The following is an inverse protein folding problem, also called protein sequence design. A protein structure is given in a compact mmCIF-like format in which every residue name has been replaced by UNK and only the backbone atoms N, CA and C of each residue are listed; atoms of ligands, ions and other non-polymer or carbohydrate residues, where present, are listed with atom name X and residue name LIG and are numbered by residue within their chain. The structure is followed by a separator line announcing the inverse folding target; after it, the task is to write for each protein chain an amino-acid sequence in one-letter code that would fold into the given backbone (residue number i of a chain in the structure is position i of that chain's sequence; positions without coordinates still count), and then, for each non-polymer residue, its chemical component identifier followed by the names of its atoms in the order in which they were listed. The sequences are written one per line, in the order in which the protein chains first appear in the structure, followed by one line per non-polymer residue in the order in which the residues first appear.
data_IF_297993014481
#
_entry.id   IF_297993014481
#
_cell.length_a   1.000
_cell.length_b   1.000
_cell.length_c   1.000
_cell.angle_alpha   90.00
_cell.angle_beta   90.00
_cell.angle_gamma   90.00
#
_symmetry.space_group_name_H-M   'P 1'
#
loop_
_entity.id
_entity.type
_entity.pdbx_description
1 polymer ?
#
# COMPACT_ATOMS: atom_id res chain seq x y z
N UNK A 1 -17.71 -2.03 16.06
CA UNK A 1 -16.91 -2.74 15.28
C UNK A 1 -16.14 -4.00 16.23
N UNK A 2 -16.07 -5.09 16.67
CA UNK A 2 -15.95 -5.79 17.93
C UNK A 2 -14.15 -6.12 17.85
N UNK A 3 -13.36 -6.20 16.56
CA UNK A 3 -12.37 -6.64 16.22
C UNK A 3 -10.87 -5.57 16.00
N UNK A 4 -11.67 -3.97 16.45
CA UNK A 4 -10.46 -3.30 15.90
C UNK A 4 -9.91 -2.44 16.93
N UNK A 5 -8.39 -1.77 17.01
CA UNK A 5 -8.07 -1.35 18.11
C UNK A 5 -7.42 -0.26 17.33
N UNK A 6 -8.13 1.16 17.89
CA UNK A 6 -7.30 2.46 17.15
C UNK A 6 -6.74 2.82 18.14
N UNK A 7 -5.73 4.10 17.14
CA UNK A 7 -4.69 4.44 17.48
C UNK A 7 -4.27 5.75 16.72
N UNK A 8 -2.86 6.55 17.10
CA UNK A 8 -2.58 7.50 16.15
C UNK A 8 -0.93 6.93 16.05
N UNK A 9 -0.94 6.88 14.62
CA UNK A 9 0.67 6.42 13.81
C UNK A 9 0.56 7.76 12.93
N UNK A 10 2.12 7.98 14.20
CA UNK A 10 2.85 9.27 13.76
C UNK A 10 4.22 8.65 13.12
N UNK A 11 3.96 9.09 11.45
CA UNK A 11 5.01 9.03 10.45
C UNK A 11 5.71 10.25 10.27
N UNK A 12 6.99 10.75 10.32
CA UNK A 12 8.21 11.20 9.89
C UNK A 12 8.03 11.85 8.42
N UNK A 13 7.80 11.47 7.66
CA UNK A 13 6.80 12.25 6.41
C UNK A 13 5.71 12.65 6.49
N UNK A 14 5.66 13.70 5.63
CA UNK A 14 4.51 14.61 4.96
C UNK A 14 4.39 14.72 3.99
N UNK A 15 3.14 14.84 3.16
CA UNK A 15 2.39 15.58 1.82
C UNK A 15 2.85 14.07 0.92
N UNK A 16 3.43 12.79 0.98
CA UNK A 16 3.65 11.65 0.14
C UNK A 16 5.12 11.41 0.00
N UNK A 17 5.74 10.62 -0.80
CA UNK A 17 6.78 9.86 -0.77
C UNK A 17 6.43 8.64 0.09
N UNK A 18 5.57 7.83 -0.14
CA UNK A 18 5.22 6.72 0.26
C UNK A 18 6.16 5.92 0.96
N UNK A 19 7.14 5.47 -0.57
CA UNK A 19 8.53 4.62 -0.08
C UNK A 19 9.42 5.16 1.01
N UNK A 20 8.99 6.43 1.58
CA UNK A 20 10.20 6.92 2.49
C UNK A 20 9.39 6.41 4.00
N UNK A 21 7.96 6.05 4.48
CA UNK A 21 6.86 5.68 5.38
C UNK A 21 7.40 4.06 4.98
N UNK A 22 7.51 3.21 3.58
CA UNK A 22 8.10 1.98 3.80
C UNK A 22 9.48 1.84 4.42
N UNK A 23 10.24 2.57 3.81
CA UNK A 23 11.55 2.14 4.27
C UNK A 23 11.46 2.02 5.90
N UNK A 24 10.96 3.20 6.06
CA UNK A 24 11.00 3.43 8.13
C UNK A 24 10.42 2.48 8.69
N UNK A 25 9.17 1.47 8.24
CA UNK A 25 8.54 0.35 8.74
C UNK A 25 8.89 -1.11 8.33
N UNK A 26 9.86 -0.60 7.18
CA UNK A 26 10.11 -2.38 7.14
C UNK A 26 11.72 -2.53 7.39
N UNK A 27 12.66 -1.61 7.74
CA UNK A 27 13.61 -1.34 8.28
C UNK A 27 14.14 -1.39 9.43
N UNK A 28 12.94 -0.43 10.29
CA UNK A 28 13.32 0.31 11.28
C UNK A 28 14.46 1.64 11.52
N UNK A 29 15.02 1.58 10.38
CA UNK A 29 15.42 2.67 10.30
C UNK A 29 14.68 4.06 10.01
N UNK A 30 15.49 5.17 10.17
CA UNK A 30 14.54 5.98 10.24
C UNK A 30 15.00 7.79 9.15
N UNK A 31 14.23 8.27 8.56
CA UNK A 31 14.60 9.43 7.96
C UNK A 31 15.10 10.56 8.23
N UNK A 32 15.17 11.00 9.48
CA UNK A 32 16.10 11.88 10.46
C UNK A 32 17.17 12.10 9.98
N UNK A 33 18.14 11.18 10.23
CA UNK A 33 19.34 11.57 9.45
C UNK A 33 19.85 11.83 7.95
N UNK A 34 18.85 11.36 7.61
CA UNK A 34 19.04 11.71 5.89
C UNK A 34 18.76 13.30 4.93
N UNK A 35 19.57 13.28 4.28
CA UNK A 35 19.81 14.80 3.69
C UNK A 35 17.70 15.09 3.13
N UNK A 36 17.09 16.27 3.31
CA UNK A 36 16.10 16.80 2.84
C UNK A 36 15.67 16.30 1.42
N UNK A 37 14.42 15.88 1.33
CA UNK A 37 14.37 15.40 -0.05
C UNK A 37 15.01 14.06 -0.44
N UNK A 38 15.77 13.74 0.02
CA UNK A 38 16.01 11.84 0.60
C UNK A 38 15.05 10.44 0.29
N UNK A 39 15.10 9.52 -1.11
CA UNK A 39 14.34 9.09 -1.15
C UNK A 39 15.70 7.27 -1.18
N UNK A 40 15.34 6.64 0.00
CA UNK A 40 15.74 5.91 0.62
C UNK A 40 15.95 4.32 -0.62
N UNK A 41 14.95 3.91 -1.36
CA UNK A 41 14.57 3.46 -2.63
C UNK A 41 15.23 3.06 -3.45
N UNK A 42 15.54 4.60 -3.99
CA UNK A 42 16.33 5.31 -4.96
C UNK A 42 17.47 5.77 -4.93
N UNK A 43 18.29 5.65 -3.46
CA UNK A 43 19.30 6.64 -3.62
C UNK A 43 20.21 5.04 -2.87
N UNK A 44 19.80 5.19 -1.86
CA UNK A 44 20.71 4.16 -0.94
C UNK A 44 20.59 2.78 -0.77
N UNK A 45 19.30 1.85 -1.24
CA UNK A 45 19.27 0.51 -0.93
C UNK A 45 19.80 0.02 -2.50
N UNK A 46 20.93 -0.65 -2.27
CA UNK A 46 21.32 -1.15 -3.58
C UNK A 46 21.93 -2.23 -3.33
N UNK A 47 21.43 -3.35 -2.45
CA UNK A 47 21.71 -4.66 -1.98
C UNK A 47 21.05 -4.94 -0.84
N UNK A 48 20.91 -6.34 -0.93
CA UNK A 48 20.59 -6.61 0.65
C UNK A 48 20.13 -5.87 1.78
N UNK A 49 19.38 -5.66 2.23
CA UNK A 49 19.38 -5.04 3.69
C UNK A 49 18.35 -5.74 4.43
N UNK A 50 18.90 -6.50 5.49
CA UNK A 50 18.24 -7.30 6.84
C UNK A 50 16.77 -6.10 6.94
N UNK A 51 15.68 -6.30 7.13
CA UNK A 51 14.81 -5.97 7.26
C UNK A 51 13.42 -6.92 7.90
N UNK A 52 11.87 -6.23 7.74
CA UNK A 52 11.23 -6.78 8.73
C UNK A 52 10.80 -8.30 8.04
N UNK A 53 11.35 -8.53 6.32
CA UNK A 53 10.53 -9.83 6.10
C UNK A 53 11.66 -10.46 6.20
N UNK A 54 12.98 -10.55 5.74
CA UNK A 54 13.92 -11.32 6.15
C UNK A 54 13.65 -11.65 7.66
N UNK A 55 13.67 -11.04 8.53
CA UNK A 55 13.22 -11.44 10.44
C UNK A 55 12.06 -12.74 9.94
N UNK A 56 11.18 -12.28 9.57
CA UNK A 56 9.71 -12.79 9.62
C UNK A 56 10.11 -13.95 9.09
N UNK A 57 10.78 -14.27 8.00
CA UNK A 57 11.35 -15.51 6.88
C UNK A 57 11.82 -16.87 8.04
N UNK A 58 12.95 -15.89 9.10
CA UNK A 58 13.16 -16.92 9.92
C UNK A 58 12.41 -17.56 11.25
N UNK A 59 11.34 -17.08 11.35
CA UNK A 59 10.24 -17.27 12.23
C UNK A 59 9.10 -18.43 10.77
N UNK A 60 9.80 -18.68 9.73
CA UNK A 60 8.59 -19.33 9.03
C UNK A 60 7.36 -19.39 8.31
N UNK A 61 7.82 -17.62 8.78
CA UNK A 61 6.61 -16.61 7.60
C UNK A 61 6.82 -16.88 5.91
N UNK A 62 6.19 -17.00 4.87
CA UNK A 62 5.97 -16.34 4.38
C UNK A 62 5.55 -15.17 3.74
N UNK A 63 6.83 -14.08 2.98
CA UNK A 63 6.48 -13.13 3.18
C UNK A 63 5.97 -12.27 1.31
N UNK A 64 5.19 -11.33 1.12
CA UNK A 64 4.67 -10.98 0.12
C UNK A 64 4.41 -9.82 -0.07
N UNK A 65 4.95 -8.44 -0.46
CA UNK A 65 4.32 -7.45 -0.91
C UNK A 65 4.16 -7.16 -1.89
N UNK A 66 2.90 -5.95 -1.67
CA UNK A 66 1.95 -6.21 -2.78
C UNK A 66 1.73 -4.17 -3.54
N UNK A 67 1.82 -3.88 -4.78
CA UNK A 67 1.26 -2.18 -5.09
C UNK A 67 0.44 -2.96 -6.08
N UNK A 68 -0.54 -2.21 -6.26
CA UNK A 68 -2.11 -2.41 -7.83
C UNK A 68 -1.20 -1.37 -8.62
N UNK A 69 0.29 -1.37 -8.49
CA UNK A 69 0.52 0.03 -9.27
C UNK A 69 1.76 -0.44 -10.24
N UNK A 70 2.58 0.32 -10.89
CA UNK A 70 3.30 -0.07 -11.76
C UNK A 70 4.59 -0.56 -11.24
N UNK A 71 5.40 -1.44 -11.37
CA UNK A 71 6.47 -2.52 -10.40
C UNK A 71 7.44 -1.60 -10.09
N UNK A 72 8.03 -0.41 -11.26
CA UNK A 72 9.14 0.66 -11.34
C UNK A 72 8.84 2.14 -10.61
N UNK A 73 7.34 2.36 -9.89
CA UNK A 73 7.24 2.90 -9.10
C UNK A 73 7.69 3.20 -7.59
N UNK A 74 9.08 4.23 -7.94
CA UNK A 74 9.61 3.93 -6.92
C UNK A 74 10.78 2.63 -6.74
N UNK A 75 10.97 2.12 -7.43
CA UNK A 75 12.10 0.63 -7.90
C UNK A 75 11.30 -0.11 -6.95
N UNK A 76 10.69 -0.37 -6.64
CA UNK A 76 9.62 -1.05 -5.85
C UNK A 76 9.86 -2.65 -6.16
N UNK A 77 9.57 -2.92 -7.66
CA UNK A 77 10.47 -3.94 -8.01
C UNK A 77 12.12 -4.70 -7.66
N UNK A 78 12.75 -3.85 -7.67
CA UNK A 78 13.75 -4.30 -7.45
C UNK A 78 13.92 -4.10 -5.74
N UNK A 79 13.71 -3.15 -4.79
CA UNK A 79 13.98 -3.03 -3.68
C UNK A 79 13.18 -3.95 -2.87
N UNK A 80 12.24 -4.75 -3.13
CA UNK A 80 11.15 -5.33 -2.17
C UNK A 80 12.22 -6.75 -2.11
N UNK A 81 12.68 -7.17 -2.67
CA UNK A 81 13.65 -8.76 -2.87
C UNK A 81 14.42 -8.36 -2.02
N UNK A 82 15.47 -6.87 -2.28
CA UNK A 82 16.28 -6.84 -1.62
C UNK A 82 16.24 -6.28 0.23
N UNK A 83 14.47 -5.92 0.12
CA UNK A 83 14.23 -6.39 1.42
C UNK A 83 13.53 -7.54 2.39
N UNK A 84 14.12 -8.61 1.52
CA UNK A 84 13.88 -9.96 1.86
C UNK A 84 12.08 -10.57 1.52
N UNK A 85 11.71 -9.28 0.61
CA UNK A 85 10.13 -10.15 0.27
C UNK A 85 10.89 -11.39 -0.43
N UNK A 86 9.84 -12.34 -0.51
CA UNK A 86 9.51 -13.75 -1.05
C UNK A 86 9.47 -13.92 -2.16
N UNK A 87 8.32 -12.81 -2.41
CA UNK A 87 6.97 -12.58 -3.53
C UNK A 87 6.74 -11.23 -3.42
N UNK A 88 6.96 -10.33 -4.93
CA UNK A 88 6.28 -9.15 -5.05
C UNK A 88 5.53 -9.22 -6.26
N UNK A 89 4.31 -8.37 -6.00
CA UNK A 89 2.84 -8.48 -6.89
C UNK A 89 2.19 -7.01 -7.21
N UNK A 90 2.75 -6.78 -8.39
CA UNK A 90 2.27 -5.58 -9.16
C UNK A 90 1.18 -5.10 -10.01
N UNK A 91 0.43 -4.31 -10.80
CA UNK A 91 -0.64 -3.93 -11.56
C UNK A 91 -0.88 -4.87 -12.65
N UNK A 92 0.23 -5.81 -13.05
CA UNK A 92 0.22 -6.80 -13.66
C UNK A 92 -0.40 -7.70 -13.63
N UNK A 93 0.22 -8.21 -12.10
CA UNK A 93 0.09 -9.96 -11.84
C UNK A 93 -1.45 -10.03 -11.44
N UNK A 94 -2.71 -8.47 -11.19
CA UNK A 94 -3.99 -8.72 -10.83
C UNK A 94 -4.43 -8.99 -12.18
N UNK A 95 -5.57 -10.20 -11.97
CA UNK A 95 -5.94 -11.02 -12.85
C UNK A 95 -7.85 -10.70 -13.01
N UNK A 96 -7.87 -9.68 -13.81
CA UNK A 96 -9.49 -9.20 -13.77
C UNK A 96 -10.03 -8.08 -12.92
N UNK A 97 -9.07 -7.34 -12.51
CA UNK A 97 -8.95 -6.43 -10.99
C UNK A 97 -9.88 -5.24 -11.45
N UNK A 98 -10.95 -5.21 -10.51
CA UNK A 98 -12.15 -4.10 -10.79
C UNK A 98 -10.78 -2.30 -10.61
N UNK A 99 -11.62 -1.48 -10.94
CA UNK A 99 -11.11 0.29 -11.07
C UNK A 99 -12.10 0.67 -10.66
N UNK A 100 -11.63 1.72 -9.79
CA UNK A 100 -12.23 2.90 -8.96
C UNK A 100 -11.28 4.00 -9.62
N UNK A 101 -11.88 4.91 -10.31
CA UNK A 101 -11.38 5.86 -11.42
C UNK A 101 -9.81 5.16 -12.08
N UNK A 102 -9.03 5.79 -12.40
CA UNK A 102 -7.54 4.82 -12.66
C UNK A 102 -7.35 3.91 -12.39
N UNK A 103 -7.21 3.56 -10.99
CA UNK A 103 -6.17 2.97 -10.47
C UNK A 103 -7.59 1.48 -9.96
N UNK A 104 -6.84 0.30 -9.35
CA UNK A 104 -7.36 -1.07 -9.40
C UNK A 104 -7.93 -1.07 -7.59
N UNK A 105 -9.31 -0.99 -7.67
CA UNK A 105 -9.68 -0.65 -6.27
C UNK A 105 -8.98 -1.90 -4.60
N UNK A 106 -9.43 -0.87 -4.04
CA UNK A 106 -8.91 -1.30 -2.65
C UNK A 106 -9.62 -2.95 -2.33
N UNK A 107 -10.99 -2.78 -2.73
CA UNK A 107 -11.25 -4.31 -3.16
C UNK A 107 -10.40 -5.47 -3.70
N UNK A 108 -9.91 -5.45 -4.69
CA UNK A 108 -9.57 -5.83 -5.80
C UNK A 108 -7.79 -6.38 -5.17
N UNK A 109 -7.47 -5.40 -3.92
CA UNK A 109 -6.23 -5.54 -3.18
C UNK A 109 -6.58 -6.80 -1.97
N UNK A 110 -7.91 -6.49 -1.15
CA UNK A 110 -8.53 -7.35 -0.10
C UNK A 110 -8.95 -8.41 -0.61
N UNK A 111 -9.48 -8.67 -1.77
CA UNK A 111 -9.68 -10.34 -2.77
C UNK A 111 -7.70 -10.25 -2.90
N UNK A 112 -7.13 -10.18 -3.42
CA UNK A 112 -5.62 -10.37 -4.10
C UNK A 112 -5.10 -10.82 -2.42
N UNK A 113 -5.45 -10.37 -1.54
CA UNK A 113 -4.71 -10.75 -0.02
C UNK A 113 -5.10 -12.03 0.49
N UNK A 114 -6.39 -12.19 0.05
CA UNK A 114 -7.43 -13.43 0.56
C UNK A 114 -6.77 -14.16 -0.52
N UNK A 115 -6.45 -14.68 -2.14
CA UNK A 115 -6.20 -15.01 -2.03
C UNK A 115 -4.57 -15.89 -1.84
N UNK A 116 -3.93 -15.14 -1.58
CA UNK A 116 -2.70 -15.30 -0.95
C UNK A 116 -2.76 -16.36 0.07
N UNK A 117 -3.80 -15.78 1.27
CA UNK A 117 -3.89 -16.71 2.38
C UNK A 117 -4.65 -18.09 2.43
N UNK A 118 -5.68 -18.43 1.13
CA UNK A 118 -6.47 -19.49 0.87
C UNK A 118 -5.48 -20.51 -0.01
N UNK A 119 -4.23 -19.81 -0.24
CA UNK A 119 -3.15 -20.57 -0.94
C UNK A 119 -2.02 -20.72 -1.00
N UNK A 120 -1.63 -20.46 0.51
CA UNK A 120 -0.46 -20.24 1.41
C UNK A 120 -0.35 -21.72 1.74
N UNK A 121 1.13 -22.25 1.95
CA UNK A 121 1.48 -23.34 2.63
C UNK A 121 0.43 -23.76 3.77
N UNK A 122 -0.12 -25.00 3.83
CA UNK A 122 -0.47 -25.28 4.99
C UNK A 122 0.31 -24.94 6.57
N UNK A 123 -0.16 -24.49 7.29
CA UNK A 123 0.39 -23.91 9.01
C UNK A 123 1.39 -22.96 8.27
N UNK A 124 1.87 -22.79 7.41
CA UNK A 124 2.65 -21.66 7.10
C UNK A 124 2.01 -20.21 7.84
N UNK A 125 2.88 -19.80 8.74
CA UNK A 125 2.29 -17.82 8.69
C UNK A 125 2.44 -17.50 7.29
N UNK A 126 1.85 -16.35 7.49
CA UNK A 126 1.76 -15.16 6.19
C UNK A 126 2.17 -13.94 6.41
N UNK A 127 2.96 -13.31 6.04
CA UNK A 127 3.28 -11.65 6.03
C UNK A 127 3.08 -11.39 5.06
N UNK A 128 1.30 -10.00 4.48
CA UNK A 128 1.39 -9.21 3.21
C UNK A 128 1.62 -7.89 3.76
N UNK A 129 2.45 -7.23 3.02
CA UNK A 129 2.99 -6.17 3.06
C UNK A 129 2.27 -5.12 1.77
N UNK A 130 0.71 -4.82 1.97
CA UNK A 130 0.13 -4.22 1.16
C UNK A 130 0.20 -2.59 1.04
N UNK A 131 0.20 -2.10 0.03
CA UNK A 131 -0.14 -0.74 -0.59
C UNK A 131 -0.64 -0.51 -1.35
N UNK A 132 -1.90 0.27 -1.19
CA UNK A 132 -3.16 0.63 -2.03
C UNK A 132 -3.02 1.83 -2.97
N UNK A 133 -3.68 1.70 -3.92
CA UNK A 133 -3.80 3.07 -5.08
C UNK A 133 -4.57 3.53 -5.23
N UNK A 134 -5.65 3.10 -4.47
CA UNK A 134 -7.13 3.07 -5.05
C UNK A 134 -7.66 5.00 -4.42
N UNK A 135 -7.09 5.06 -3.60
CA UNK A 135 -7.36 6.62 -2.83
C UNK A 135 -5.98 8.00 -3.48
N UNK A 136 -5.21 7.42 -4.15
CA UNK A 136 -4.22 8.55 -4.94
C UNK A 136 -4.70 9.54 -5.35
N UNK A 137 -3.56 11.05 -5.17
CA UNK A 137 -4.49 12.16 -5.68
C UNK A 137 -4.56 12.43 -7.14
N UNK A 138 -5.43 13.59 -7.08
CA UNK A 138 -6.00 13.91 -8.56
C UNK A 138 -7.72 13.86 -8.34
N UNK A 139 -8.35 14.47 -7.30
CA UNK A 139 -9.27 14.47 -7.04
C UNK A 139 -10.13 15.48 -7.71
N UNK A 140 -9.49 16.37 -8.81
CA UNK A 140 -10.29 17.27 -9.32
C UNK A 140 -11.23 16.84 -10.88
N UNK A 141 -10.83 15.57 -11.03
CA UNK A 141 -11.31 14.75 -12.48
C UNK A 141 -12.09 14.44 -12.30
N UNK A 142 -13.23 13.76 -13.33
CA UNK A 142 -14.74 13.26 -12.84
C UNK A 142 -14.34 11.84 -13.79
N UNK A 143 -14.76 10.72 -13.58
CA UNK A 143 -14.22 9.48 -14.16
C UNK A 143 -15.84 9.22 -14.48
N UNK A 144 -16.16 8.36 -15.18
CA UNK A 144 -16.90 7.36 -15.84
C UNK A 144 -17.19 6.13 -15.42
N UNK A 145 -16.30 5.78 -14.13
CA UNK A 145 -16.82 4.38 -13.67
C UNK A 145 -16.67 5.16 -12.00
N UNK A 146 -16.71 5.99 -11.80
CA UNK A 146 -17.15 6.58 -10.07
C UNK A 146 -17.33 7.84 -10.17
N UNK A 147 -18.12 7.94 -9.10
CA UNK A 147 -19.63 9.15 -8.62
C UNK A 147 -19.76 9.61 -7.48
N UNK A 148 -19.00 10.37 -6.49
CA UNK A 148 -18.85 10.56 -5.47
C UNK A 148 -20.44 10.41 -4.51
N UNK A 149 -20.25 9.64 -3.83
CA UNK A 149 -21.52 9.86 -3.08
C UNK A 149 -21.44 10.13 -1.86
N UNK A 150 -20.66 10.77 -1.53
CA UNK A 150 -20.60 11.87 0.08
C UNK A 150 -20.99 13.22 -0.40
N UNK A 151 -22.16 13.85 0.16
CA UNK A 151 -22.06 15.46 0.18
C UNK A 151 -21.35 16.14 1.23
N UNK A 152 -21.14 16.99 1.47
CA UNK A 152 -20.13 17.72 2.59
C UNK A 152 -21.31 19.16 3.14
N UNK A 153 -21.83 18.71 4.16
CA UNK A 153 -22.76 19.66 4.45
C UNK A 153 -21.92 21.54 4.36
N UNK A 154 -22.83 22.24 3.36
CA UNK A 154 -22.41 23.67 3.59
C UNK A 154 -21.17 23.74 2.30
N UNK A 155 -20.91 22.65 1.48
CA UNK A 155 -19.58 23.03 0.87
C UNK A 155 -19.75 22.30 -0.68
N UNK A 156 -19.42 22.76 -1.28
CA UNK A 156 -19.86 22.11 -3.23
C UNK A 156 -18.47 21.46 -3.51
N UNK A 157 -17.14 21.81 -2.50
CA UNK A 157 -15.92 21.11 -2.84
C UNK A 157 -16.04 19.76 -3.60
N UNK A 158 -15.89 19.62 -4.74
CA UNK A 158 -16.00 18.49 -5.78
C UNK A 158 -14.66 17.68 -5.50
N UNK A 159 -13.63 18.07 -4.87
CA UNK A 159 -12.39 16.91 -4.72
C UNK A 159 -12.73 16.75 -3.08
N UNK A 160 -12.75 17.22 -2.50
CA UNK A 160 -13.31 17.05 -1.19
C UNK A 160 -14.29 16.13 -0.94
N UNK A 161 -15.55 15.87 -1.67
CA UNK A 161 -16.59 14.82 -2.18
C UNK A 161 -16.38 13.83 -2.28
N UNK A 162 -15.33 13.97 -3.55
CA UNK A 162 -14.40 12.25 -3.93
C UNK A 162 -13.40 11.80 -3.54
N UNK A 163 -12.81 12.71 -2.40
CA UNK A 163 -11.61 12.03 -1.25
C UNK A 163 -13.07 11.26 0.01
N UNK A 164 -13.44 11.83 0.20
CA UNK A 164 -14.55 11.32 1.46
C UNK A 164 -14.78 10.13 0.49
N UNK A 165 -15.60 10.20 -0.28
CA UNK A 165 -16.30 9.04 -0.95
C UNK A 165 -15.33 8.05 -1.18
N UNK A 166 -14.06 8.04 -1.70
CA UNK A 166 -13.01 6.81 -1.95
C UNK A 166 -12.49 6.33 -0.56
N UNK A 167 -12.64 6.93 0.49
CA UNK A 167 -12.17 6.77 1.82
C UNK A 167 -13.35 5.63 2.28
N UNK A 168 -14.57 6.51 2.53
CA UNK A 168 -15.54 5.16 2.42
C UNK A 168 -15.50 3.75 1.69
N UNK A 169 -14.93 3.31 0.26
CA UNK A 169 -15.11 2.37 -0.33
C UNK A 169 -13.57 1.59 0.50
N UNK A 170 -12.41 2.23 0.90
CA UNK A 170 -11.65 1.54 1.45
C UNK A 170 -12.02 1.11 2.49
N UNK A 171 -12.99 1.91 3.34
CA UNK A 171 -13.67 1.29 4.54
C UNK A 171 -14.68 0.08 4.22
N UNK A 172 -15.35 0.05 3.51
CA UNK A 172 -16.01 -1.29 2.63
C UNK A 172 -15.38 -2.12 2.66
N UNK A 173 -14.46 -2.20 2.00
CA UNK A 173 -13.43 -3.23 1.42
C UNK A 173 -12.63 -3.88 2.28
N UNK A 174 -12.79 -3.09 3.57
CA UNK A 174 -12.21 -3.87 4.98
C UNK A 174 -13.35 -4.69 5.60
N UNK A 175 -14.45 -4.82 5.44
CA UNK A 175 -15.65 -5.26 5.83
C UNK A 175 -15.73 -6.56 5.39
#
# INVERSE_FOLDING_TARGET
EKNTVTGMLNVSVCGGNTANTEFEFLTGNTMAFLPQGSIPYQQYINGDLKALPDYLKTLGYQTIATHPYNAGGWERDTVYPMLGFNESVFKDDYVNPQYVRQYISDESCVDKIIEFYENKEKDAPLFVFNVTMQNHGGYQDQYGNFTPDISVKDSTNFSLQQYLSLVKLSDSALE
#
